data_IF_265464504023
#
_entry.id   IF_265464504023
#
_cell.length_a   1.000
_cell.length_b   1.000
_cell.length_c   1.000
_cell.angle_alpha   90.00
_cell.angle_beta   90.00
_cell.angle_gamma   90.00
#
_symmetry.space_group_name_H-M   'P 1'
#
loop_
_entity.id
_entity.type
_entity.pdbx_description
1 polymer ?
#
# COMPACT_ATOMS: atom_id res chain seq x y z
N UNK A 1 -1.18 17.38 3.73
CA UNK A 1 -1.10 15.70 4.33
C UNK A 1 -1.99 15.57 5.35
N UNK A 2 -2.67 15.67 5.93
CA UNK A 2 -4.24 15.27 6.04
C UNK A 2 -4.78 15.07 5.76
N UNK A 3 -5.57 15.06 4.47
CA UNK A 3 -5.98 14.54 3.29
C UNK A 3 -5.43 12.86 3.22
N UNK A 4 -3.61 12.84 2.78
CA UNK A 4 -3.18 11.98 2.48
C UNK A 4 -3.48 10.83 3.64
N UNK A 5 -3.15 11.10 5.04
CA UNK A 5 -3.21 10.30 5.83
C UNK A 5 -4.16 9.55 6.43
N UNK A 6 -5.28 10.89 5.77
CA UNK A 6 -7.01 9.85 5.76
C UNK A 6 -7.39 9.20 4.93
N UNK A 7 -7.09 9.47 3.47
CA UNK A 7 -7.26 8.27 2.56
C UNK A 7 -6.56 7.17 3.00
N UNK A 8 -5.68 6.94 3.43
CA UNK A 8 -5.12 5.81 3.78
C UNK A 8 -6.05 4.62 4.53
N UNK A 9 -7.22 4.99 5.13
CA UNK A 9 -7.93 4.23 6.04
C UNK A 9 -8.51 3.61 4.92
N UNK A 10 -9.02 3.74 3.36
CA UNK A 10 -9.47 3.54 2.41
C UNK A 10 -8.69 2.27 2.34
N UNK A 11 -7.42 2.00 2.63
CA UNK A 11 -6.74 1.11 1.92
C UNK A 11 -7.33 -0.72 2.63
N UNK A 12 -6.96 -1.47 1.59
CA UNK A 12 -7.75 -2.95 1.92
C UNK A 12 -6.04 -3.78 2.10
N UNK A 13 -4.73 -3.24 2.19
CA UNK A 13 -3.69 -4.10 2.58
C UNK A 13 -3.61 -3.56 3.94
N UNK A 14 -3.17 -5.42 4.43
CA UNK A 14 -2.91 -5.67 5.68
C UNK A 14 -1.35 -5.46 5.69
N UNK A 15 -0.33 -4.96 5.01
CA UNK A 15 0.57 -5.03 5.41
C UNK A 15 1.56 -3.35 5.84
N UNK A 16 1.01 -2.45 5.37
CA UNK A 16 1.20 -0.97 5.08
C UNK A 16 0.16 -0.67 4.38
N UNK A 17 -0.89 0.23 5.25
CA UNK A 17 -1.54 1.58 4.70
C UNK A 17 -0.73 2.88 4.06
N UNK A 18 -0.98 3.05 3.14
CA UNK A 18 -0.74 4.47 2.38
C UNK A 18 -1.64 5.13 1.95
N UNK A 19 -1.39 6.36 2.20
CA UNK A 19 -2.15 7.35 1.14
C UNK A 19 -1.53 8.43 0.72
N UNK A 20 -2.05 8.72 -0.15
CA UNK A 20 -1.25 9.76 -1.31
C UNK A 20 -2.12 10.82 -1.74
N UNK A 21 -2.03 12.11 -2.53
CA UNK A 21 -2.78 13.37 -2.44
C UNK A 21 -1.92 13.95 -3.97
N UNK A 22 -2.01 13.99 -5.11
CA UNK A 22 -1.35 14.94 -5.81
C UNK A 22 -2.16 16.52 -6.05
N UNK A 23 -1.64 17.49 -5.95
CA UNK A 23 -1.86 18.77 -6.33
C UNK A 23 -1.34 19.77 -7.34
N UNK A 24 -1.87 20.47 -7.80
CA UNK A 24 -1.50 21.69 -8.66
C UNK A 24 -0.10 22.33 -7.79
N UNK A 25 0.64 23.27 -8.79
CA UNK A 25 1.45 24.08 -7.73
C UNK A 25 0.47 25.27 -6.77
N UNK A 26 -0.94 25.62 -6.75
CA UNK A 26 -1.55 26.36 -6.12
C UNK A 26 -1.72 25.64 -4.96
N UNK A 27 -1.44 24.59 -4.78
CA UNK A 27 -2.21 23.03 -3.91
C UNK A 27 -3.50 22.83 -3.89
N UNK A 28 -4.06 23.12 -5.22
CA UNK A 28 -5.34 22.82 -5.14
C UNK A 28 -5.31 21.20 -5.83
N UNK A 29 -5.93 20.56 -4.78
CA UNK A 29 -6.11 18.51 -4.70
C UNK A 29 -6.82 18.29 -6.61
N UNK A 30 -5.71 17.70 -6.81
CA UNK A 30 -6.21 17.44 -8.37
C UNK A 30 -6.21 15.78 -7.96
N UNK A 31 -5.95 15.05 -7.27
CA UNK A 31 -6.09 13.80 -7.44
C UNK A 31 -5.86 12.91 -5.75
N UNK A 32 -6.24 11.91 -4.96
CA UNK A 32 -6.34 11.13 -3.81
C UNK A 32 -6.04 9.76 -4.42
N UNK A 33 -5.32 8.79 -3.51
CA UNK A 33 -4.87 7.59 -4.33
C UNK A 33 -4.94 6.88 -2.65
N UNK A 34 -4.62 5.52 -2.57
CA UNK A 34 -4.60 4.72 -1.37
C UNK A 34 -3.70 3.11 -1.70
N UNK A 35 -2.95 3.06 -1.46
CA UNK A 35 -2.64 1.86 -2.00
C UNK A 35 -3.95 0.40 -2.08
N UNK A 36 -4.08 -0.04 -2.52
CA UNK A 36 -5.78 -1.40 -3.11
C UNK A 36 -4.88 -1.92 -4.14
N UNK A 37 -5.72 -3.09 -4.34
CA UNK A 37 -5.61 -4.02 -5.51
C UNK A 37 -6.53 -3.22 -6.57
N UNK A 38 -6.16 -3.78 -7.88
CA UNK A 38 -6.75 -3.21 -8.73
C UNK A 38 -8.25 -3.48 -8.73
N UNK A 39 -9.10 -2.45 -9.80
CA UNK A 39 -10.65 -2.51 -9.65
C UNK A 39 -11.09 -4.04 -10.41
N UNK A 40 -12.29 -4.19 -9.05
CA UNK A 40 -12.40 -5.65 -9.46
C UNK A 40 -11.69 -7.01 -8.57
N UNK A 41 -10.53 -6.51 -7.98
CA UNK A 41 -10.44 -7.65 -7.31
C UNK A 41 -10.48 -7.61 -5.90
N UNK A 42 -10.49 -8.61 -5.01
CA UNK A 42 -10.71 -8.37 -3.59
C UNK A 42 -9.31 -7.85 -2.54
N UNK A 43 -9.23 -7.27 -1.94
CA UNK A 43 -8.61 -6.75 -1.30
C UNK A 43 -8.01 -8.03 -0.02
N UNK A 44 -6.70 -8.12 0.13
CA UNK A 44 -6.24 -8.60 1.13
C UNK A 44 -6.74 -8.84 2.47
N UNK A 45 -6.96 -7.61 3.29
CA UNK A 45 -8.13 -7.52 4.24
C UNK A 45 -9.47 -8.53 3.93
N UNK A 46 -10.17 -8.80 3.33
CA UNK A 46 -11.49 -9.30 2.78
C UNK A 46 -10.64 -10.60 2.35
N UNK A 47 -9.38 -11.24 2.26
CA UNK A 47 -9.77 -12.73 1.42
C UNK A 47 -8.60 -13.30 3.29
N UNK A 48 -8.80 -14.58 2.83
CA UNK A 48 -8.64 -15.53 4.08
C UNK A 48 -7.55 -16.84 3.89
N UNK A 49 -7.02 -17.40 5.21
CA UNK A 49 -6.12 -18.53 4.94
C UNK A 49 -7.64 -19.48 4.26
N UNK A 50 -8.27 -19.74 4.96
CA UNK A 50 -9.55 -20.39 5.19
C UNK A 50 -10.19 -20.91 3.49
N UNK A 51 -10.29 -19.58 3.16
CA UNK A 51 -10.97 -19.26 1.96
C UNK A 51 -10.26 -19.87 0.63
N UNK A 52 -8.55 -20.05 0.93
CA UNK A 52 -7.65 -20.30 -0.23
C UNK A 52 -7.79 -21.95 0.04
N UNK A 53 -7.81 -22.21 1.18
CA UNK A 53 -7.26 -23.88 1.26
C UNK A 53 -8.38 -24.69 1.21
N UNK A 54 -9.71 -24.13 1.71
CA UNK A 54 -11.23 -25.28 2.00
C UNK A 54 -11.81 -24.50 1.08
N UNK A 55 -12.31 -23.30 0.63
CA UNK A 55 -13.43 -22.56 -0.14
C UNK A 55 -12.99 -22.09 -1.16
N UNK A 56 -11.99 -22.14 -1.70
CA UNK A 56 -11.72 -20.83 -2.96
C UNK A 56 -12.41 -20.88 -4.19
N UNK A 57 -12.45 -19.30 -4.06
CA UNK A 57 -13.14 -19.06 -6.42
C UNK A 57 -11.97 -18.65 -6.99
N UNK A 58 -12.32 -18.64 -8.46
CA UNK A 58 -11.55 -18.24 -8.94
C UNK A 58 -11.58 -16.16 -8.84
N UNK A 59 -12.56 -15.66 -8.37
CA UNK A 59 -12.68 -14.54 -8.33
C UNK A 59 -12.12 -13.76 -7.15
N UNK A 60 -11.78 -14.43 -6.13
CA UNK A 60 -11.27 -14.09 -5.33
C UNK A 60 -9.52 -14.34 -4.82
N UNK A 61 -9.47 -15.97 -5.41
CA UNK A 61 -7.76 -16.24 -5.31
C UNK A 61 -6.94 -16.32 -6.84
N UNK A 62 -5.82 -15.74 -6.89
CA UNK A 62 -5.12 -16.05 -8.30
C UNK A 62 -5.44 -17.57 -8.67
N UNK A 63 -4.75 -17.99 -9.98
CA UNK A 63 -4.09 -18.79 -10.57
C UNK A 63 -3.29 -19.39 -10.14
N UNK A 64 -2.04 -18.90 -9.71
CA UNK A 64 -0.95 -18.76 -8.60
C UNK A 64 -1.43 -19.16 -7.50
N UNK A 65 -2.11 -18.77 -6.85
CA UNK A 65 -2.40 -19.39 -5.09
C UNK A 65 -3.05 -20.45 -5.26
N UNK A 66 -3.95 -20.59 -6.25
CA UNK A 66 -4.62 -21.80 -6.46
C UNK A 66 -3.76 -23.34 -6.42
N UNK A 67 -2.99 -22.83 -7.63
CA UNK A 67 -2.24 -24.18 -8.54
C UNK A 67 -0.75 -24.47 -7.24
N UNK A 68 -0.02 -23.50 -6.84
CA UNK A 68 1.19 -23.51 -6.75
C UNK A 68 0.91 -24.40 -5.47
N UNK A 69 1.85 -25.15 -5.28
CA UNK A 69 1.84 -26.35 -4.37
C UNK A 69 2.78 -25.59 -2.87
N UNK A 70 3.58 -25.08 -3.61
CA UNK A 70 4.54 -24.81 -2.64
C UNK A 70 4.05 -23.43 -1.86
N UNK A 71 3.44 -22.56 -2.30
CA UNK A 71 2.85 -21.50 -2.15
C UNK A 71 1.65 -21.71 -1.13
N UNK A 72 0.74 -22.86 -1.51
CA UNK A 72 -0.33 -23.46 -0.42
C UNK A 72 0.09 -24.15 0.42
N UNK A 73 1.45 -24.83 0.50
CA UNK A 73 1.94 -25.86 1.81
C UNK A 73 2.35 -24.47 2.96
N UNK A 74 2.98 -23.35 2.42
CA UNK A 74 3.63 -22.02 3.30
C UNK A 74 2.48 -21.33 3.73
N UNK A 75 1.12 -21.74 2.91
CA UNK A 75 -0.03 -20.61 3.39
C UNK A 75 -0.44 -21.54 4.66
N UNK A 76 -0.86 -22.73 4.76
CA UNK A 76 -1.15 -24.10 5.30
C UNK A 76 -0.04 -23.79 7.08
N UNK A 77 1.06 -23.73 6.80
CA UNK A 77 1.85 -23.76 7.90
C UNK A 77 2.28 -22.35 8.32
N UNK A 78 1.52 -20.92 7.97
CA UNK A 78 1.19 -20.45 8.62
C UNK A 78 -0.01 -19.96 9.37
N UNK A 79 -0.87 -20.59 8.82
CA UNK A 79 -1.86 -20.77 9.47
C UNK A 79 -2.11 -21.61 10.79
N UNK A 80 -1.18 -22.96 10.28
CA UNK A 80 -1.18 -23.98 11.67
C UNK A 80 -0.57 -22.33 13.03
N UNK A 81 1.12 -22.08 12.68
CA UNK A 81 1.52 -21.49 13.20
C UNK A 81 0.26 -20.05 14.20
N UNK A 82 -0.57 -19.46 13.41
CA UNK A 82 -1.33 -18.68 14.20
C UNK A 82 -2.25 -19.32 14.65
N UNK A 83 -2.47 -20.56 14.66
CA UNK A 83 -3.97 -21.49 15.51
C UNK A 83 -3.15 -22.18 16.82
N UNK A 84 -2.00 -22.11 16.83
CA UNK A 84 -1.46 -22.54 17.72
C UNK A 84 -0.12 -21.97 18.36
N UNK A 85 -0.50 -20.75 18.12
CA UNK A 85 -0.48 -19.29 18.82
C UNK A 85 -1.60 -18.83 19.93
N UNK A 86 -2.93 -19.28 19.56
CA UNK A 86 -4.12 -19.24 20.00
C UNK A 86 -4.35 -20.07 21.50
N UNK A 87 -3.86 -20.01 22.78
CA UNK A 87 -4.04 -20.75 23.31
C UNK A 87 -5.12 -21.00 24.70
N UNK A 88 -5.75 -19.98 23.68
CA UNK A 88 -7.65 -20.05 24.40
C UNK A 88 -8.66 -21.17 23.23
N UNK A 89 -8.09 -21.19 22.46
CA UNK A 89 -8.63 -21.70 21.17
C UNK A 89 -10.28 -20.76 20.42
N UNK A 90 -10.86 -19.89 21.23
CA UNK A 90 -11.37 -18.61 21.22
C UNK A 90 -11.32 -17.65 20.37
N UNK A 91 -10.04 -16.64 20.44
CA UNK A 91 -9.75 -15.43 20.44
C UNK A 91 -10.08 -15.81 18.54
N UNK A 92 -9.23 -16.65 18.05
CA UNK A 92 -9.93 -16.47 16.39
C UNK A 92 -11.16 -17.13 15.69
N UNK A 93 -11.67 -17.83 16.70
CA UNK A 93 -12.85 -18.51 16.38
C UNK A 93 -13.94 -17.45 15.78
N UNK A 94 -14.60 -17.96 14.30
CA UNK A 94 -15.43 -17.02 13.62
C UNK A 94 -14.69 -15.65 13.07
N UNK A 95 -13.58 -15.34 13.30
CA UNK A 95 -12.97 -14.42 12.36
C UNK A 95 -12.03 -14.64 11.51
N UNK A 96 -12.50 -13.77 10.12
CA UNK A 96 -11.35 -13.42 9.18
C UNK A 96 -10.15 -14.06 9.27
N UNK A 97 -9.07 -14.72 9.21
CA UNK A 97 -7.83 -14.77 9.05
C UNK A 97 -7.07 -14.24 8.24
N UNK A 98 -6.70 -13.46 7.41
CA UNK A 98 -6.07 -12.84 6.08
C UNK A 98 -4.52 -12.64 5.92
N UNK A 99 -4.41 -12.96 4.53
CA UNK A 99 -3.13 -13.12 4.91
C UNK A 99 -2.18 -12.58 3.84
N UNK A 100 -1.52 -11.91 3.62
CA UNK A 100 -0.64 -10.99 2.88
C UNK A 100 0.26 -12.08 1.78
N UNK A 101 -0.12 -11.76 0.42
CA UNK A 101 -0.02 -12.36 -0.65
C UNK A 101 1.60 -12.46 -0.92
N UNK A 102 2.24 -11.05 -1.03
CA UNK A 102 4.01 -10.92 -1.18
C UNK A 102 4.84 -11.53 0.52
N UNK A 103 4.71 -11.33 1.37
CA UNK A 103 4.95 -11.88 2.55
C UNK A 103 5.56 -13.17 2.25
N UNK A 104 4.23 -14.28 1.99
CA UNK A 104 4.11 -15.68 1.70
C UNK A 104 5.15 -15.59 0.52
N UNK A 105 5.01 -15.08 -0.27
CA UNK A 105 5.48 -15.40 -1.64
C UNK A 105 6.95 -15.23 -1.08
N UNK A 106 7.27 -13.75 -0.93
CA UNK A 106 8.46 -13.72 -0.78
C UNK A 106 9.69 -14.78 0.46
N UNK A 107 8.54 -15.56 1.63
CA UNK A 107 9.35 -16.24 2.07
C UNK A 107 9.25 -17.60 1.48
N UNK A 108 9.04 -17.59 0.41
CA UNK A 108 9.10 -19.02 -0.20
C UNK A 108 10.66 -19.31 -1.11
N UNK A 109 10.93 -18.10 -1.19
CA UNK A 109 12.66 -17.63 -1.80
C UNK A 109 13.41 -16.82 -0.89
N UNK A 110 14.42 -17.26 0.04
CA UNK A 110 15.74 -15.77 0.89
C UNK A 110 16.23 -15.13 -0.16
N UNK A 111 16.10 -14.92 -1.00
CA UNK A 111 17.28 -14.74 -2.21
C UNK A 111 16.27 -13.12 -2.66
N UNK A 112 15.07 -13.11 -2.50
CA UNK A 112 13.90 -12.33 -3.11
C UNK A 112 13.21 -10.98 -1.92
N UNK A 113 13.79 -11.12 -0.95
CA UNK A 113 13.58 -10.36 0.33
C UNK A 113 13.59 -8.89 -0.14
N UNK A 114 12.17 -8.18 -0.52
CA UNK A 114 12.17 -6.98 -0.32
C UNK A 114 11.43 -6.86 -1.98
N UNK A 115 11.13 -7.81 -2.87
CA UNK A 115 10.53 -7.27 -3.75
C UNK A 115 9.28 -7.09 -4.05
N UNK A 116 9.36 -5.76 -4.37
CA UNK A 116 7.34 -5.12 -4.46
C UNK A 116 7.05 -5.71 -5.93
N UNK A 117 7.67 -5.93 -6.84
CA UNK A 117 6.53 -6.22 -8.16
C UNK A 117 5.85 -7.13 -7.80
N UNK A 118 5.96 -8.09 -6.40
CA UNK A 118 4.84 -9.40 -6.26
C UNK A 118 3.64 -8.79 -5.19
N UNK A 119 3.74 -7.33 -5.40
CA UNK A 119 2.29 -6.98 -4.19
C UNK A 119 1.23 -7.16 -5.40
N UNK A 120 0.57 -7.66 -4.65
CA UNK A 120 -1.36 -7.07 -5.18
C UNK A 120 -1.52 -5.58 -5.24
N UNK A 121 -1.41 -5.03 -4.45
CA UNK A 121 -1.85 -3.69 -4.65
C UNK A 121 -0.76 -2.84 -5.74
N UNK A 122 -1.83 -1.89 -6.08
CA UNK A 122 -0.85 -0.70 -6.57
C UNK A 122 -0.37 0.58 -5.53
N UNK A 123 0.56 1.06 -5.60
CA UNK A 123 0.83 2.10 -4.75
C UNK A 123 -0.09 3.06 -4.71
N UNK A 124 -0.27 3.62 -3.65
CA UNK A 124 -1.25 5.02 -3.44
C UNK A 124 -0.91 5.92 -4.33
N UNK A 125 1.03 6.58 -4.94
CA UNK A 125 1.19 7.31 -5.48
C UNK A 125 0.70 7.11 -6.92
N UNK A 126 0.85 5.49 -7.10
CA UNK A 126 0.59 5.20 -8.50
C UNK A 126 -1.15 5.42 -8.64
N UNK A 127 -2.27 5.04 -7.53
CA UNK A 127 -3.22 4.89 -7.69
C UNK A 127 -3.96 6.44 -7.98
N UNK A 128 -2.99 7.38 -7.46
CA UNK A 128 -3.23 8.38 -6.99
C UNK A 128 -2.60 9.42 -8.85
N UNK A 129 -2.13 8.79 -9.36
CA UNK A 129 -1.66 9.30 -10.79
C UNK A 129 -2.46 8.52 -11.78
N UNK A 130 -2.84 7.54 -11.55
CA UNK A 130 -4.13 6.56 -12.55
C UNK A 130 -5.54 7.27 -12.34
N UNK A 131 -5.72 7.69 -11.03
CA UNK A 131 -7.48 8.54 -10.98
C UNK A 131 -6.84 9.44 -12.30
N UNK A 132 -6.06 10.24 -12.26
CA UNK A 132 -6.05 11.72 -13.21
C UNK A 132 -6.09 11.21 -14.64
N UNK A 133 -5.37 10.31 -15.09
CA UNK A 133 -5.32 9.43 -15.95
C UNK A 133 -6.73 8.69 -16.53
N UNK A 134 -7.65 8.15 -15.20
CA UNK A 134 -8.99 7.39 -15.90
C UNK A 134 -9.71 8.56 -16.27
N UNK A 135 -10.16 9.45 -15.32
CA UNK A 135 -10.94 10.79 -15.36
C UNK A 135 -10.91 12.02 -16.24
N UNK A 136 -9.85 11.89 -16.77
CA UNK A 136 -9.72 13.08 -17.29
C UNK A 136 -8.82 14.14 -16.47
N UNK A 137 -7.48 14.65 -16.41
CA UNK A 137 -7.47 15.77 -15.71
C UNK A 137 -6.77 16.82 -15.79
N UNK A 138 -6.78 17.76 -15.40
CA UNK A 138 -5.53 18.80 -15.68
C UNK A 138 -4.36 18.51 -15.55
N UNK A 139 -3.42 18.89 -16.88
CA UNK A 139 -1.97 19.01 -16.38
C UNK A 139 -1.55 18.76 -15.03
N UNK A 140 -0.63 18.15 -14.34
CA UNK A 140 -0.04 18.63 -13.03
C UNK A 140 1.44 18.54 -13.39
N UNK A 141 2.15 19.05 -13.83
CA UNK A 141 3.37 19.70 -14.25
C UNK A 141 3.47 20.77 -13.51
N UNK A 142 4.38 20.61 -12.46
CA UNK A 142 5.34 21.44 -11.52
C UNK A 142 4.17 21.27 -9.83
N UNK A 143 3.26 20.07 -10.08
CA UNK A 143 2.51 20.17 -8.89
C UNK A 143 3.54 19.41 -7.87
N UNK A 144 2.30 19.14 -6.61
CA UNK A 144 3.44 18.08 -5.46
C UNK A 144 2.28 16.89 -5.19
N UNK A 145 3.40 16.24 -4.48
CA UNK A 145 3.02 14.60 -4.04
C UNK A 145 3.00 14.33 -2.64
N UNK A 146 1.47 14.46 -1.94
CA UNK A 146 1.77 14.28 -0.41
C UNK A 146 1.47 13.21 0.01
N UNK A 147 2.37 11.94 0.66
CA UNK A 147 2.08 10.72 0.52
C UNK A 147 2.72 10.25 2.33
N UNK A 148 2.04 9.26 2.71
CA UNK A 148 2.33 8.94 4.27
C UNK A 148 3.21 8.02 4.35
N UNK A 149 4.03 7.31 3.17
CA UNK A 149 4.99 6.69 3.46
C UNK A 149 5.88 7.88 1.77
N UNK A 150 7.38 8.10 1.95
CA UNK A 150 8.45 8.06 1.14
C UNK A 150 7.82 7.53 -0.20
N UNK A 151 8.10 7.89 -1.15
CA UNK A 151 8.03 7.16 -2.52
C UNK A 151 8.90 6.06 -2.89
N UNK A 152 8.37 4.64 -3.25
CA UNK A 152 9.38 3.91 -3.99
C UNK A 152 9.99 4.02 -5.29
N UNK A 153 11.38 3.49 -5.32
CA UNK A 153 12.21 4.01 -6.89
C UNK A 153 11.21 3.70 -7.96
N UNK A 154 9.95 3.11 -8.20
CA UNK A 154 9.31 3.06 -9.05
C UNK A 154 7.72 4.13 -9.73
N UNK A 155 7.55 4.83 -7.51
CA UNK A 155 6.51 5.59 -7.39
C UNK A 155 7.83 7.03 -7.93
N UNK A 156 8.58 7.41 -7.44
CA UNK A 156 9.71 8.45 -7.34
C UNK A 156 9.81 8.72 -9.11
N UNK A 157 10.19 7.47 -9.60
CA UNK A 157 10.55 7.88 -11.48
C UNK A 157 8.79 8.19 -12.02
N UNK A 158 7.72 7.96 -11.64
CA UNK A 158 6.83 8.27 -12.05
C UNK A 158 6.41 9.83 -11.78
N UNK A 159 6.61 10.22 -10.59
CA UNK A 159 6.37 11.65 -10.07
C UNK A 159 7.34 12.56 -10.61
N UNK A 160 8.84 12.03 -10.93
CA UNK A 160 9.97 12.69 -11.95
C UNK A 160 9.22 13.05 -13.39
N UNK A 161 8.85 11.84 -13.76
CA UNK A 161 8.64 11.91 -15.08
C UNK A 161 7.27 12.90 -15.37
N UNK A 162 6.10 12.74 -14.39
CA UNK A 162 4.98 13.95 -14.21
C UNK A 162 5.27 15.51 -14.02
N UNK A 163 6.50 15.55 -13.67
CA UNK A 163 7.28 16.96 -13.21
C UNK A 163 6.50 17.66 -12.05
N UNK A 164 6.53 16.94 -10.85
CA UNK A 164 6.01 16.71 -9.50
C UNK A 164 7.67 17.96 -9.56
N UNK A 165 7.49 19.15 -8.47
CA UNK A 165 8.43 19.77 -7.99
C UNK A 165 8.31 19.63 -6.71
N UNK A 166 7.68 19.23 -5.99
CA UNK A 166 7.97 18.39 -4.43
C UNK A 166 7.09 17.42 -4.25
N UNK A 167 7.85 16.25 -3.02
CA UNK A 167 7.28 15.48 -3.03
C UNK A 167 7.46 15.07 -1.35
N UNK A 168 6.36 15.55 -0.55
CA UNK A 168 5.82 15.38 0.68
C UNK A 168 5.73 14.31 1.81
N UNK A 169 6.74 13.65 2.69
CA UNK A 169 6.19 12.47 2.83
C UNK A 169 6.24 12.35 4.70
N UNK A 170 5.42 11.63 5.23
CA UNK A 170 5.64 11.91 6.63
C UNK A 170 7.13 10.57 7.14
N UNK A 171 6.34 9.22 6.76
CA UNK A 171 7.70 8.14 6.85
C UNK A 171 7.98 7.74 6.18
N UNK A 172 10.05 7.81 6.08
CA UNK A 172 10.83 7.19 5.49
C UNK A 172 10.66 5.67 4.77
N UNK A 173 10.72 5.25 3.52
CA UNK A 173 10.35 3.93 3.33
C UNK A 173 12.02 3.81 2.61
N UNK A 174 12.54 2.24 3.59
CA UNK A 174 14.02 2.13 2.94
C UNK A 174 13.63 2.02 1.91
N UNK A 175 14.96 2.59 1.48
CA UNK A 175 15.26 2.77 -0.54
C UNK A 175 16.05 3.50 -0.83
N UNK A 176 16.88 3.11 -2.16
CA UNK A 176 17.64 4.20 -3.00
C UNK A 176 16.86 5.38 -3.81
N UNK A 177 15.59 5.40 -3.86
CA UNK A 177 14.87 6.35 -4.73
C UNK A 177 15.41 7.66 -4.66
N UNK A 178 15.81 8.19 -3.38
CA UNK A 178 16.54 9.53 -3.40
C UNK A 178 17.89 9.72 -4.37
N UNK A 179 18.72 9.06 -3.34
CA UNK A 179 19.95 9.04 -4.57
C UNK A 179 20.36 8.42 -5.83
N UNK A 180 19.30 7.12 -6.41
CA UNK A 180 19.44 6.94 -7.41
C UNK A 180 17.95 7.40 -8.55
N UNK A 181 17.63 8.01 -8.03
CA UNK A 181 16.09 8.74 -8.89
C UNK A 181 16.04 10.25 -8.54
N UNK A 182 16.07 10.57 -7.65
CA UNK A 182 15.82 11.75 -7.25
C UNK A 182 16.73 12.92 -7.20
N UNK A 183 17.93 12.42 -7.02
CA UNK A 183 19.11 13.58 -6.92
C UNK A 183 20.01 13.66 -8.20
N UNK A 184 19.36 12.87 -9.35
CA UNK A 184 20.09 12.78 -10.33
C UNK A 184 18.91 13.85 -11.56
N UNK A 185 19.82 14.52 -13.15
CA UNK A 185 19.23 14.63 -13.44
C UNK A 185 19.46 16.70 -13.70
N UNK A 186 18.95 17.19 -14.95
CA UNK A 186 18.57 18.46 -15.18
C UNK A 186 17.41 19.14 -14.26
N UNK A 187 16.01 18.25 -13.30
CA UNK A 187 15.36 18.68 -12.67
C UNK A 187 15.16 17.82 -11.40
N UNK A 188 15.34 18.25 -10.30
CA UNK A 188 15.21 17.36 -9.49
C UNK A 188 14.18 17.59 -8.16
N UNK A 189 12.95 17.08 -8.14
CA UNK A 189 11.61 17.36 -7.16
C UNK A 189 12.70 16.89 -5.80
N UNK A 190 11.62 18.27 -5.42
CA UNK A 190 12.75 18.51 -3.20
C UNK A 190 11.65 17.41 -2.84
N UNK A 191 12.68 16.28 -2.40
CA UNK A 191 12.16 15.40 -1.14
C UNK A 191 11.90 16.08 0.16
N UNK A 192 10.46 16.12 0.83
CA UNK A 192 10.35 16.75 1.96
C UNK A 192 9.75 15.99 3.12
N UNK A 193 10.08 15.68 3.95
CA UNK A 193 9.46 15.24 5.49
C UNK A 193 8.73 16.00 5.98
N UNK A 194 7.56 15.98 6.40
CA UNK A 194 6.33 16.35 6.68
C UNK A 194 6.95 16.39 8.34
N UNK A 195 7.00 17.41 9.11
CA UNK A 195 7.59 17.74 10.98
C UNK A 195 5.58 18.55 11.27
N UNK A 196 4.55 18.27 10.45
CA UNK A 196 3.40 19.02 11.52
C UNK A 196 2.61 17.98 12.30
N UNK A 197 1.92 18.45 12.97
CA UNK A 197 0.94 18.43 13.43
C UNK A 197 -0.11 16.91 12.49
N UNK A 198 -0.67 16.18 12.64
CA UNK A 198 -1.01 15.09 11.63
C UNK A 198 -2.63 14.70 12.47
N UNK A 199 -2.84 14.92 13.84
CA UNK A 199 -3.88 14.46 14.59
C UNK A 199 -4.31 15.35 14.87
N UNK A 200 -5.88 15.23 14.65
CA UNK A 200 -6.80 15.88 15.20
C UNK A 200 -7.51 14.97 16.64
N UNK A 201 -7.53 15.67 17.34
CA UNK A 201 -7.86 14.73 18.94
C UNK A 201 -8.56 14.46 18.87
N UNK A 202 -9.60 14.78 18.35
CA UNK A 202 -11.19 13.98 18.14
C UNK A 202 -11.11 12.91 17.25
N UNK A 203 -10.02 12.56 16.32
CA UNK A 203 -9.66 11.28 15.37
C UNK A 203 -8.86 10.71 16.38
N UNK A 204 -8.05 10.81 17.54
CA UNK A 204 -7.10 9.92 18.11
C UNK A 204 -8.37 9.28 19.36
N UNK A 205 -9.05 10.19 20.03
CA UNK A 205 -9.90 10.04 20.91
C UNK A 205 -11.26 8.90 20.24
N UNK A 206 -11.66 8.76 18.80
CA UNK A 206 -12.34 7.72 18.39
C UNK A 206 -12.03 6.46 18.09
N UNK A 207 -10.45 6.73 17.83
CA UNK A 207 -9.43 5.53 17.68
C UNK A 207 -9.28 4.81 18.92
N UNK A 208 -9.14 5.11 19.39
CA UNK A 208 -9.15 5.08 20.78
C UNK A 208 -10.45 4.11 21.78
N UNK A 209 -11.65 4.16 21.55
CA UNK A 209 -12.97 3.53 21.81
C UNK A 209 -13.53 2.86 21.04
N UNK A 210 -12.76 2.55 19.74
CA UNK A 210 -13.07 1.12 19.02
C UNK A 210 -11.67 0.37 19.43
N UNK A 211 -10.75 -0.04 20.25
CA UNK A 211 -9.97 -0.68 20.90
C UNK A 211 -10.00 -0.86 21.65
#
# INVERSE_FOLDING_TARGET
>A
MQVAYTVKLNSGCISRQVGAVVTDNDNSIKSVGWNDVAKGQVPCSMRSFDGLLHDFDEGTYSLYERSNTKFRSKVKENLIKIRASDSSSTVFKGLNLPYCFKDIHNSLDDEKKGNQVHTRALHAEENAFLQLAKYGGVGINGGKLYTTASPCELCAKKAYQLGMTEIIFIDPYPGIAQEHIINIGSFSPKLIQFRGQLENPTIDFMSKLYL
#
